data_IF_691300162071
#
_entry.id   IF_691300162071
#
_cell.length_a   1.000
_cell.length_b   1.000
_cell.length_c   1.000
_cell.angle_alpha   90.00
_cell.angle_beta   90.00
_cell.angle_gamma   90.00
#
_symmetry.space_group_name_H-M   'P 1'
#
loop_
_entity.id
_entity.type
_entity.pdbx_description
1 polymer ?
#
# COMPACT_ATOMS: atom_id res chain seq x y z
N UNK A 1 43.91 -37.84 -1.92
CA UNK A 1 43.01 -37.53 -0.36
C UNK A 1 42.60 -36.11 -0.56
N UNK A 2 41.49 -35.58 -0.75
CA UNK A 2 41.04 -34.52 -0.17
C UNK A 2 39.36 -34.85 0.18
N UNK A 3 38.78 -34.68 0.81
CA UNK A 3 37.48 -34.63 0.92
C UNK A 3 36.69 -33.57 1.17
N UNK A 4 35.93 -33.12 0.42
CA UNK A 4 34.98 -31.69 -0.11
C UNK A 4 33.40 -32.19 1.00
N UNK A 5 33.51 -32.40 2.39
CA UNK A 5 31.91 -32.32 2.48
C UNK A 5 31.41 -31.14 2.53
N UNK A 6 30.45 -30.94 1.44
CA UNK A 6 29.09 -30.02 1.19
C UNK A 6 28.05 -30.19 1.88
N UNK A 7 28.20 -29.89 3.28
CA UNK A 7 26.70 -29.47 3.97
C UNK A 7 26.14 -29.05 2.93
N UNK A 8 25.14 -29.02 2.67
CA UNK A 8 23.81 -28.57 1.76
C UNK A 8 22.89 -28.32 3.10
N UNK A 9 23.09 -27.05 3.10
CA UNK A 9 21.50 -26.21 3.71
C UNK A 9 20.46 -26.11 2.75
N UNK A 10 20.07 -27.30 2.89
CA UNK A 10 18.25 -26.99 2.32
C UNK A 10 17.66 -26.22 2.79
N UNK A 11 16.85 -25.15 2.49
CA UNK A 11 16.27 -24.38 3.46
C UNK A 11 14.64 -25.01 3.09
N UNK A 12 14.44 -25.45 4.12
CA UNK A 12 13.55 -26.37 4.54
C UNK A 12 12.20 -25.71 4.53
N UNK A 13 11.18 -25.18 3.78
CA UNK A 13 10.49 -24.86 3.67
C UNK A 13 9.57 -25.50 4.28
N UNK A 14 8.64 -25.71 5.14
CA UNK A 14 7.52 -26.05 6.30
C UNK A 14 6.09 -25.77 5.73
N UNK A 15 5.74 -26.83 4.62
CA UNK A 15 4.26 -26.57 3.83
C UNK A 15 3.69 -26.32 5.21
N UNK A 16 2.73 -25.84 5.10
CA UNK A 16 1.69 -25.53 6.60
C UNK A 16 0.71 -26.47 5.75
N UNK A 17 0.56 -27.61 5.94
CA UNK A 17 0.05 -28.84 5.55
C UNK A 17 -0.49 -29.66 6.91
N UNK A 18 -0.87 -28.69 7.77
CA UNK A 18 -1.34 -29.39 9.33
C UNK A 18 -2.89 -29.22 9.08
N UNK A 19 -3.23 -29.97 8.27
CA UNK A 19 -4.51 -30.25 9.11
C UNK A 19 -4.68 -31.27 10.14
N UNK A 20 -4.24 -30.50 11.09
CA UNK A 20 -4.74 -30.79 12.81
C UNK A 20 -6.16 -29.59 12.71
N UNK A 21 -6.77 -30.38 13.28
CA UNK A 21 -7.86 -29.17 13.11
C UNK A 21 -7.35 -28.60 14.86
N UNK A 22 -7.39 -27.09 14.27
CA UNK A 22 -6.92 -26.35 16.03
C UNK A 22 -8.51 -26.70 16.88
N UNK A 23 -7.99 -27.40 17.96
CA UNK A 23 -8.73 -28.10 19.12
C UNK A 23 -8.78 -26.68 19.95
N UNK A 24 -9.82 -26.06 19.45
CA UNK A 24 -10.41 -24.76 20.08
C UNK A 24 -11.10 -25.40 21.64
N UNK A 25 -9.95 -25.09 22.83
CA UNK A 25 -10.29 -25.31 23.99
C UNK A 25 -11.86 -25.22 24.21
N UNK A 26 -13.00 -26.27 24.68
CA UNK A 26 -14.41 -25.70 24.62
C UNK A 26 -14.33 -25.78 26.24
N UNK A 27 -14.35 -24.44 26.20
CA UNK A 27 -14.70 -23.78 27.97
C UNK A 27 -13.41 -23.19 28.06
N UNK A 28 -13.55 -22.64 29.46
CA UNK A 28 -12.90 -21.04 29.80
C UNK A 28 -11.60 -22.02 30.57
N UNK A 29 -10.11 -21.42 29.61
CA UNK A 29 -9.19 -22.41 30.38
C UNK A 29 -8.83 -21.85 32.09
N UNK A 30 -8.26 -23.38 32.73
CA UNK A 30 -7.95 -22.58 33.79
C UNK A 30 -6.57 -21.84 33.79
N UNK A 31 -6.22 -21.16 34.81
CA UNK A 31 -4.46 -20.52 35.04
C UNK A 31 -3.66 -21.43 34.42
N UNK A 32 -3.87 -22.43 35.49
CA UNK A 32 -2.36 -23.23 34.90
C UNK A 32 -2.18 -23.88 33.47
N UNK A 33 -3.25 -23.75 32.73
CA UNK A 33 -3.51 -24.28 31.17
C UNK A 33 -3.21 -22.85 30.74
N UNK A 34 -3.08 -21.95 30.92
CA UNK A 34 -2.70 -20.49 30.21
C UNK A 34 -1.56 -20.18 30.64
N UNK A 35 -0.94 -20.55 31.30
CA UNK A 35 0.94 -20.49 32.04
C UNK A 35 1.36 -21.69 31.24
N UNK A 36 1.04 -22.58 31.11
CA UNK A 36 1.64 -23.96 30.21
C UNK A 36 1.99 -23.60 28.82
N UNK A 37 0.41 -23.22 28.39
CA UNK A 37 0.62 -22.26 26.96
C UNK A 37 1.31 -21.04 26.25
N UNK A 38 1.40 -20.57 27.86
CA UNK A 38 2.38 -19.09 27.41
C UNK A 38 4.13 -19.57 27.86
N UNK A 39 4.23 -20.73 28.45
CA UNK A 39 5.36 -21.13 28.76
C UNK A 39 6.09 -21.27 27.20
N UNK A 40 5.52 -22.27 26.38
CA UNK A 40 5.59 -22.58 24.70
C UNK A 40 5.52 -21.80 23.86
N UNK A 41 5.64 -20.18 23.85
CA UNK A 41 5.20 -19.80 22.51
C UNK A 41 5.70 -19.93 21.25
N UNK A 42 4.40 -20.52 20.45
CA UNK A 42 4.85 -21.33 19.04
C UNK A 42 5.56 -20.61 18.04
N UNK A 43 5.36 -19.19 18.11
CA UNK A 43 5.69 -18.25 17.53
C UNK A 43 5.91 -16.73 17.89
N UNK A 44 6.92 -16.35 17.91
CA UNK A 44 7.22 -14.71 17.82
C UNK A 44 7.18 -13.79 16.86
N UNK A 45 6.09 -13.23 16.95
CA UNK A 45 6.47 -11.88 15.49
C UNK A 45 7.49 -11.45 14.88
N UNK A 46 7.88 -11.03 16.20
CA UNK A 46 9.77 -10.98 15.79
C UNK A 46 10.26 -11.62 14.98
N UNK A 47 10.00 -13.21 15.55
CA UNK A 47 10.58 -14.32 14.19
C UNK A 47 9.66 -14.31 12.65
N UNK A 48 8.48 -13.63 13.00
CA UNK A 48 8.72 -13.38 11.49
C UNK A 48 8.93 -12.62 10.68
N UNK A 49 9.06 -11.33 11.21
CA UNK A 49 9.65 -9.83 10.93
C UNK A 49 10.81 -10.16 10.21
N UNK A 50 11.42 -9.50 8.93
CA UNK A 50 12.49 -9.81 8.25
C UNK A 50 13.71 -9.32 9.36
N UNK A 51 14.85 -9.82 9.23
CA UNK A 51 16.07 -9.09 10.10
C UNK A 51 16.98 -8.11 9.40
N UNK A 52 17.06 -7.01 10.14
CA UNK A 52 17.41 -6.17 9.35
C UNK A 52 19.05 -5.78 8.63
N UNK A 53 19.42 -7.24 8.48
CA UNK A 53 20.65 -7.16 7.39
C UNK A 53 19.74 -7.62 5.61
N UNK A 54 20.20 -6.14 5.00
CA UNK A 54 20.11 -6.43 3.71
C UNK A 54 20.74 -7.22 2.87
N UNK A 55 19.72 -8.25 2.63
CA UNK A 55 20.65 -9.32 1.63
C UNK A 55 21.33 -8.49 0.48
N UNK A 56 22.60 -9.04 0.29
CA UNK A 56 23.59 -8.36 -1.24
C UNK A 56 22.90 -8.52 -2.26
N UNK A 57 21.33 -9.47 -2.45
CA UNK A 57 20.94 -9.30 -3.18
C UNK A 57 19.59 -8.34 -3.86
N UNK A 58 19.16 -7.56 -2.75
CA UNK A 58 17.97 -6.39 -3.11
C UNK A 58 18.64 -5.50 -3.64
N UNK A 59 17.63 -4.75 -4.33
CA UNK A 59 17.99 -3.96 -5.42
C UNK A 59 17.90 -2.43 -4.57
N UNK A 60 19.50 -1.98 -4.74
CA UNK A 60 19.51 -0.65 -4.06
C UNK A 60 19.07 0.42 -4.80
N UNK A 61 17.80 0.89 -4.13
CA UNK A 61 17.48 2.56 -4.74
C UNK A 61 18.17 3.40 -4.33
N UNK A 62 18.64 3.64 -6.04
CA UNK A 62 19.46 5.22 -6.13
C UNK A 62 18.81 6.54 -6.02
N UNK A 63 19.68 7.30 -5.58
CA UNK A 63 19.39 9.01 -5.41
C UNK A 63 18.32 9.41 -6.12
N UNK A 64 18.60 9.17 -7.69
CA UNK A 64 17.93 9.64 -8.80
C UNK A 64 16.57 9.08 -8.91
N UNK A 65 16.11 7.82 -7.80
CA UNK A 65 15.00 7.18 -8.34
C UNK A 65 14.54 7.90 -6.76
N UNK A 66 15.11 8.04 -5.92
CA UNK A 66 14.54 8.73 -4.75
C UNK A 66 13.64 10.05 -5.52
N UNK A 67 14.55 11.02 -5.74
CA UNK A 67 14.20 12.27 -6.74
C UNK A 67 12.99 12.21 -7.74
N UNK A 68 12.82 11.40 -7.89
CA UNK A 68 11.89 11.62 -9.18
C UNK A 68 10.37 10.92 -8.53
N UNK A 69 10.37 9.67 -7.60
CA UNK A 69 9.55 9.63 -6.74
C UNK A 69 8.76 10.86 -5.69
N UNK A 70 10.12 11.67 -5.52
CA UNK A 70 9.53 12.63 -4.20
C UNK A 70 8.51 13.82 -5.60
N UNK A 71 9.09 13.83 -7.06
CA UNK A 71 8.41 14.41 -7.82
C UNK A 71 7.07 14.01 -8.50
N UNK A 72 6.96 12.75 -8.43
CA UNK A 72 5.72 11.92 -8.70
C UNK A 72 4.58 12.26 -7.22
N UNK A 73 5.06 11.90 -6.17
CA UNK A 73 4.91 12.76 -5.08
C UNK A 73 3.91 13.95 -4.85
N UNK A 74 4.36 14.89 -5.89
CA UNK A 74 4.80 16.58 -5.66
C UNK A 74 5.35 17.05 -4.30
N UNK A 75 6.30 16.36 -3.92
CA UNK A 75 6.81 16.36 -2.64
C UNK A 75 8.40 17.20 -2.78
N UNK A 76 8.69 18.29 -2.24
CA UNK A 76 9.64 19.34 -2.19
C UNK A 76 11.07 18.43 -2.40
N UNK A 77 12.53 18.52 -2.89
CA UNK A 77 13.39 17.87 -2.79
C UNK A 77 13.99 17.55 -1.53
N UNK A 78 14.90 16.95 -1.02
CA UNK A 78 15.53 17.47 0.53
C UNK A 78 16.42 18.57 0.37
N UNK A 79 16.37 18.87 1.57
CA UNK A 79 17.63 20.48 1.86
C UNK A 79 18.98 19.82 1.98
N UNK A 80 19.06 18.64 2.35
CA UNK A 80 20.30 18.70 2.75
C UNK A 80 20.66 16.93 2.66
N UNK A 81 21.93 16.57 2.52
CA UNK A 81 22.52 15.56 2.08
C UNK A 81 22.20 14.44 3.40
N UNK A 82 22.45 14.42 4.42
CA UNK A 82 21.81 14.00 5.89
C UNK A 82 20.33 13.45 5.88
N UNK A 83 19.45 14.31 5.66
CA UNK A 83 18.33 14.70 5.27
C UNK A 83 17.65 12.86 4.34
N UNK A 84 18.49 13.60 2.77
CA UNK A 84 18.20 11.99 1.72
C UNK A 84 18.92 10.88 1.93
N UNK A 85 19.87 10.98 3.44
CA UNK A 85 20.47 9.46 3.11
C UNK A 85 19.21 8.68 4.41
N UNK A 86 18.94 9.46 4.99
CA UNK A 86 17.99 8.86 6.13
C UNK A 86 16.12 8.62 5.47
N UNK A 87 15.75 9.46 4.41
CA UNK A 87 15.03 9.00 3.65
C UNK A 87 15.39 7.37 2.78
N UNK A 88 16.51 7.54 2.49
CA UNK A 88 16.77 6.10 1.49
C UNK A 88 16.73 5.17 2.43
N UNK A 89 17.56 5.05 3.50
CA UNK A 89 17.42 4.17 4.67
C UNK A 89 16.03 3.61 5.12
N UNK A 90 14.61 4.58 5.38
CA UNK A 90 13.75 4.26 5.64
C UNK A 90 12.60 3.52 4.62
N UNK A 91 13.34 4.07 3.24
CA UNK A 91 12.54 3.31 1.84
C UNK A 91 13.18 2.37 1.96
N UNK A 92 14.43 1.76 2.04
CA UNK A 92 15.02 0.23 2.43
C UNK A 92 14.45 -0.86 2.93
N UNK A 93 14.00 -0.13 4.31
CA UNK A 93 13.86 -0.82 5.55
C UNK A 93 12.19 -1.15 4.91
N UNK A 94 11.52 -0.03 4.57
CA UNK A 94 9.75 -0.48 4.24
C UNK A 94 9.73 -1.47 2.70
N UNK A 95 10.92 -1.22 1.78
CA UNK A 95 10.74 -2.44 0.39
C UNK A 95 11.24 -3.91 1.02
N UNK A 96 12.32 -3.97 1.96
CA UNK A 96 12.64 -4.96 2.60
C UNK A 96 11.50 -5.80 3.18
N UNK A 97 10.50 -4.86 3.85
CA UNK A 97 9.35 -5.16 4.38
C UNK A 97 8.50 -5.71 3.28
N UNK A 98 7.77 -4.95 2.79
CA UNK A 98 7.50 -5.42 1.23
C UNK A 98 7.84 -6.86 0.06
N UNK A 99 8.99 -6.77 0.53
CA UNK A 99 9.79 -8.00 -0.60
C UNK A 99 9.50 -9.08 0.17
N UNK A 100 9.67 -9.02 1.77
CA UNK A 100 9.22 -10.28 2.75
C UNK A 100 7.97 -10.66 2.54
N UNK A 101 6.72 -9.69 2.41
CA UNK A 101 5.94 -10.00 1.88
C UNK A 101 5.14 -11.10 0.99
N UNK A 102 6.19 -10.52 0.11
CA UNK A 102 5.68 -11.18 -1.46
C UNK A 102 5.86 -12.61 -2.02
N UNK A 103 7.05 -12.96 -0.61
CA UNK A 103 7.49 -14.46 -1.06
C UNK A 103 6.06 -15.20 -0.26
N UNK A 104 5.53 -14.99 0.45
CA UNK A 104 4.33 -15.12 0.55
C UNK A 104 3.78 -16.32 -0.58
N UNK A 105 3.53 -17.74 -0.26
CA UNK A 105 2.53 -18.43 -1.27
C UNK A 105 1.48 -17.92 -1.23
N UNK A 106 0.56 -17.17 -2.46
CA UNK A 106 -0.70 -16.84 -2.51
C UNK A 106 -1.58 -17.76 -3.31
N UNK A 107 -0.74 -18.98 -3.82
CA UNK A 107 -1.82 -19.81 -4.62
C UNK A 107 -2.69 -20.48 -3.90
N UNK A 108 -4.06 -19.74 -5.13
CA UNK A 108 -5.45 -20.26 -4.60
C UNK A 108 -6.08 -19.15 -3.61
N UNK A 109 -5.82 -18.24 -3.05
CA UNK A 109 -5.94 -17.29 -2.40
C UNK A 109 -7.02 -16.08 -3.32
N UNK A 110 -7.78 -15.59 -3.49
CA UNK A 110 -8.47 -14.54 -4.04
C UNK A 110 -8.37 -13.44 -3.61
N UNK A 111 -7.99 -12.27 -4.17
CA UNK A 111 -7.28 -10.98 -3.72
C UNK A 111 -8.76 -10.38 -3.07
N UNK A 112 -8.58 -9.76 -1.62
CA UNK A 112 -9.29 -9.24 -0.81
C UNK A 112 -10.13 -7.86 -2.21
N UNK A 113 -11.12 -8.03 -2.21
CA UNK A 113 -11.96 -6.84 -3.01
C UNK A 113 -12.72 -6.28 -1.86
N UNK A 114 -12.78 -5.41 -1.74
CA UNK A 114 -13.40 -4.02 -0.57
C UNK A 114 -14.72 -4.91 -0.15
N UNK A 115 -14.63 -5.01 1.58
CA UNK A 115 -15.77 -5.13 2.05
C UNK A 115 -17.01 -4.83 2.19
N UNK A 116 -17.42 -4.37 0.96
CA UNK A 116 -18.64 -4.09 -0.04
C UNK A 116 -19.47 -5.42 0.17
N UNK A 117 -19.81 -5.62 1.95
CA UNK A 117 -20.57 -7.04 1.50
C UNK A 117 -22.28 -6.53 1.37
N UNK A 118 -22.23 -6.89 -0.22
CA UNK A 118 -23.40 -6.59 -0.97
C UNK A 118 -23.24 -7.36 -1.94
N UNK A 119 -24.39 -7.67 -2.48
CA UNK A 119 -24.72 -8.83 -3.90
C UNK A 119 -23.85 -7.36 -5.05
N UNK A 120 -22.38 -8.28 -5.28
CA UNK A 120 -22.09 -7.76 -6.83
C UNK A 120 -23.47 -7.64 -7.61
N UNK A 121 -24.14 -6.75 -8.04
CA UNK A 121 -24.83 -6.64 -9.20
C UNK A 121 -23.65 -6.67 -10.28
N UNK A 122 -23.67 -7.67 -10.85
CA UNK A 122 -22.66 -7.18 -11.87
C UNK A 122 -23.68 -6.35 -12.97
N UNK A 123 -22.96 -5.47 -13.14
CA UNK A 123 -23.40 -4.50 -14.05
C UNK A 123 -23.63 -4.74 -15.47
N UNK A 124 -25.07 -5.12 -15.84
CA UNK A 124 -25.53 -5.80 -17.09
C UNK A 124 -25.64 -4.66 -18.10
N UNK A 125 -25.18 -5.11 -19.24
CA UNK A 125 -25.19 -3.86 -20.25
C UNK A 125 -26.83 -3.69 -20.36
N UNK A 126 -27.57 -4.07 -20.06
CA UNK A 126 -28.99 -3.70 -20.06
C UNK A 126 -29.40 -2.42 -18.98
N UNK A 127 -28.66 -2.82 -17.55
CA UNK A 127 -28.63 -1.90 -16.84
C UNK A 127 -28.40 -0.56 -16.87
N UNK A 128 -26.73 -0.29 -17.48
CA UNK A 128 -26.31 0.72 -18.22
C UNK A 128 -27.19 1.63 -19.32
N UNK A 129 -27.89 0.95 -20.30
CA UNK A 129 -28.91 1.36 -21.27
C UNK A 129 -29.63 1.95 -20.35
N UNK A 130 -30.29 1.29 -19.79
CA UNK A 130 -31.69 2.08 -18.98
C UNK A 130 -31.02 3.56 -17.98
N UNK A 131 -29.83 3.46 -17.81
CA UNK A 131 -29.27 4.76 -17.33
C UNK A 131 -29.05 5.64 -18.08
N UNK A 132 -28.12 5.53 -18.94
CA UNK A 132 -28.09 6.53 -19.68
C UNK A 132 -29.05 6.96 -20.46
N UNK A 133 -29.97 6.51 -20.80
CA UNK A 133 -31.51 6.99 -21.57
C UNK A 133 -31.50 7.96 -20.72
N UNK A 134 -32.27 7.24 -19.34
CA UNK A 134 -32.37 8.44 -18.28
C UNK A 134 -31.97 9.85 -17.74
N UNK A 135 -30.58 9.52 -18.44
CA UNK A 135 -29.34 10.57 -17.97
C UNK A 135 -29.92 11.52 -19.22
N UNK A 136 -30.12 11.24 -20.22
CA UNK A 136 -30.48 11.57 -21.72
C UNK A 136 -32.06 12.42 -21.81
N UNK A 137 -32.71 11.91 -20.94
CA UNK A 137 -34.59 12.69 -20.64
C UNK A 137 -33.53 13.60 -18.99
N UNK A 138 -33.16 13.65 -18.34
CA UNK A 138 -32.89 14.32 -17.20
C UNK A 138 -32.17 15.17 -17.85
N UNK A 139 -31.47 15.56 -18.89
CA UNK A 139 -30.35 16.33 -19.26
C UNK A 139 -31.05 17.15 -19.90
N UNK A 140 -32.24 16.97 -21.00
CA UNK A 140 -33.26 17.86 -21.51
C UNK A 140 -34.14 18.71 -19.98
N UNK A 141 -34.42 18.60 -19.11
CA UNK A 141 -34.99 18.65 -17.78
C UNK A 141 -33.76 19.72 -16.93
N UNK A 142 -32.63 19.52 -17.08
CA UNK A 142 -31.52 20.10 -16.59
C UNK A 142 -31.12 21.35 -17.40
N UNK A 143 -32.22 22.31 -17.02
CA UNK A 143 -31.84 24.03 -17.79
C UNK A 143 -30.90 24.12 -16.57
N UNK A 144 -30.00 24.87 -17.02
CA UNK A 144 -28.49 24.76 -16.87
C UNK A 144 -28.43 25.30 -15.64
N UNK A 145 -28.27 24.67 -14.16
CA UNK A 145 -28.22 25.67 -13.29
C UNK A 145 -26.74 26.87 -13.29
N UNK A 146 -27.04 28.00 -12.67
CA UNK A 146 -26.53 28.79 -13.47
C UNK A 146 -24.79 29.35 -13.19
N UNK A 147 -24.42 28.98 -14.25
CA UNK A 147 -22.87 29.03 -14.08
C UNK A 147 -22.46 30.35 -13.16
N UNK A 148 -23.21 31.01 -12.48
CA UNK A 148 -22.92 31.66 -11.25
C UNK A 148 -22.81 30.72 -9.73
N UNK A 149 -23.37 29.86 -9.69
CA UNK A 149 -23.47 29.01 -8.71
C UNK A 149 -22.25 27.94 -8.81
N UNK A 150 -21.24 28.22 -9.92
CA UNK A 150 -19.85 27.72 -9.58
C UNK A 150 -19.03 28.39 -9.33
N UNK A 151 -19.04 29.51 -9.01
CA UNK A 151 -18.26 30.60 -8.60
C UNK A 151 -18.20 29.82 -6.71
N UNK A 152 -19.00 29.91 -6.32
CA UNK A 152 -19.35 29.41 -4.53
C UNK A 152 -18.53 27.49 -4.71
N UNK A 153 -18.48 26.56 -5.76
CA UNK A 153 -17.99 25.59 -6.18
C UNK A 153 -16.37 26.05 -5.25
N UNK A 154 -15.84 26.79 -5.56
CA UNK A 154 -14.74 26.82 -5.62
C UNK A 154 -14.06 27.79 -4.69
N UNK A 155 -14.51 28.52 -4.21
CA UNK A 155 -14.61 29.01 -2.98
C UNK A 155 -14.19 29.16 -1.83
N UNK A 156 -13.43 27.65 -1.48
CA UNK A 156 -12.75 26.70 -0.04
C UNK A 156 -11.86 27.76 -0.03
N UNK A 157 -11.67 28.01 1.66
CA UNK A 157 -10.58 28.82 2.18
C UNK A 157 -9.18 28.04 1.56
N UNK A 158 -7.95 29.43 1.38
CA UNK A 158 -6.83 29.18 0.95
C UNK A 158 -6.88 29.35 -0.77
N UNK A 159 -7.81 29.00 -1.49
CA UNK A 159 -7.73 29.53 -2.76
C UNK A 159 -7.59 30.62 -3.76
N UNK A 160 -6.73 30.71 -4.05
CA UNK A 160 -6.59 32.15 -5.08
C UNK A 160 -7.54 32.16 -6.43
N UNK A 161 -7.89 33.06 -6.62
CA UNK A 161 -8.69 33.41 -7.82
C UNK A 161 -8.58 34.49 -8.94
N UNK A 162 -8.66 34.61 -9.76
CA UNK A 162 -8.55 36.35 -10.77
C UNK A 162 -9.66 35.60 -11.37
N UNK A 163 -10.45 36.56 -11.59
CA UNK A 163 -11.92 36.11 -12.18
C UNK A 163 -12.59 34.70 -11.80
N UNK A 164 -12.77 34.05 -13.13
CA UNK A 164 -13.02 32.52 -12.55
C UNK A 164 -12.59 31.44 -12.74
N UNK A 165 -10.70 31.84 -13.09
CA UNK A 165 -9.47 30.79 -13.22
C UNK A 165 -9.34 30.63 -11.44
N UNK A 166 -8.65 30.07 -11.60
CA UNK A 166 -7.37 29.49 -9.91
C UNK A 166 -6.26 29.90 -10.29
N UNK A 167 -5.52 30.52 -10.17
CA UNK A 167 -4.50 30.86 -9.77
C UNK A 167 -3.39 30.09 -9.12
N UNK A 168 -2.70 29.25 -9.59
CA UNK A 168 -1.87 28.22 -9.14
C UNK A 168 -0.63 29.35 -9.74
N UNK A 169 0.33 29.70 -7.99
CA UNK A 169 2.03 30.32 -8.54
C UNK A 169 2.66 29.51 -9.43
N UNK A 170 3.35 30.11 -10.55
CA UNK A 170 4.48 29.23 -11.44
C UNK A 170 5.33 29.73 -10.35
N UNK A 171 5.58 28.32 -9.51
CA UNK A 171 7.04 28.18 -9.02
C UNK A 171 7.92 28.08 -9.55
N UNK A 172 8.77 28.91 -10.02
CA UNK A 172 9.64 29.03 -10.86
C UNK A 172 10.96 28.18 -10.51
N UNK A 173 11.00 27.50 -11.00
CA UNK A 173 12.45 26.15 -10.40
C UNK A 173 13.69 27.26 -11.44
N UNK A 174 14.05 28.58 -11.56
CA UNK A 174 14.86 29.06 -11.83
C UNK A 174 16.15 28.99 -10.18
N UNK A 175 16.86 27.47 -10.73
CA UNK A 175 17.88 27.26 -10.32
C UNK A 175 18.85 28.25 -10.52
N UNK A 176 18.89 29.57 -10.21
CA UNK A 176 20.46 30.56 -10.89
C UNK A 176 21.74 29.51 -10.36
N UNK A 177 22.04 28.71 -11.53
CA UNK A 177 23.38 28.83 -11.62
C UNK A 177 24.31 29.78 -11.91
N UNK A 178 24.95 30.57 -10.55
CA UNK A 178 26.09 31.52 -11.12
C UNK A 178 27.57 30.60 -10.07
#
# INVERSE_FOLDING_TARGET
MRTTLHRAIQPTFRRLSSTTPISVPKGPLSQSQIDTLLASPTWSIQSLLPTSTPDASEPSISTKTLHHLLRLSALPLPASKTEEESMLKTLHDQLHFVNSLQTVNTEGVEPVQGLLFGEQEEITWEALQAEISKVEEKKTEMEVRDVEESGKLFGGEGVRKIGRYLVVDDKGDGAAVA
#
